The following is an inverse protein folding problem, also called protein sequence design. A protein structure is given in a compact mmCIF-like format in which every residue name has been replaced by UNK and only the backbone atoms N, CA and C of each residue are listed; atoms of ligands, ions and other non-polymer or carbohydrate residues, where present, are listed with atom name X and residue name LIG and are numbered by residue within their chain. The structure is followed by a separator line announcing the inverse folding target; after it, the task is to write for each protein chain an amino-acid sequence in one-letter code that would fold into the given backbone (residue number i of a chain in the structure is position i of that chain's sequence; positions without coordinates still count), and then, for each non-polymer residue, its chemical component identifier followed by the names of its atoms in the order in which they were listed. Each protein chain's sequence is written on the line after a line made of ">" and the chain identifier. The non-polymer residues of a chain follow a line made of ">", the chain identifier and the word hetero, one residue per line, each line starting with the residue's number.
data_IF_842860574840
#
_entry.id   IF_842860574840
#
_cell.length_a   1.000
_cell.length_b   1.000
_cell.length_c   1.000
_cell.angle_alpha   90.00
_cell.angle_beta   90.00
_cell.angle_gamma   90.00
#
_symmetry.space_group_name_H-M   'P 1'
#
loop_
_entity.id
_entity.type
_entity.pdbx_description
1 polymer ?
#
# COMPACT_ATOMS: atom_id res chain seq x y z
N UNK A 1 7.26 -26.21 70.88
CA UNK A 1 7.37 -26.89 69.16
C UNK A 1 6.05 -26.54 68.65
N UNK A 2 6.30 -26.33 67.36
CA UNK A 2 5.09 -25.94 66.17
C UNK A 2 5.07 -24.49 66.50
N UNK A 3 5.39 -23.98 65.47
CA UNK A 3 4.41 -22.34 64.64
C UNK A 3 5.62 -21.57 64.07
N UNK A 4 5.87 -22.37 62.72
CA UNK A 4 6.78 -21.71 61.81
C UNK A 4 6.28 -22.29 60.56
N UNK A 5 5.43 -23.13 60.78
CA UNK A 5 4.98 -23.64 59.30
C UNK A 5 4.38 -23.41 58.18
N UNK A 6 2.73 -22.60 58.65
CA UNK A 6 2.06 -22.14 57.68
C UNK A 6 2.78 -20.83 56.70
N UNK A 7 3.80 -20.21 56.58
CA UNK A 7 4.55 -18.95 55.99
C UNK A 7 5.60 -19.46 55.63
N UNK A 8 6.07 -20.84 54.77
CA UNK A 8 6.71 -21.43 53.61
C UNK A 8 5.40 -22.09 52.89
N UNK A 9 4.49 -22.17 53.10
CA UNK A 9 3.68 -22.83 52.27
C UNK A 9 2.87 -22.04 51.27
N UNK A 10 2.68 -20.42 51.58
CA UNK A 10 2.11 -19.29 50.99
C UNK A 10 3.21 -19.02 50.10
N UNK A 11 4.40 -19.22 50.20
CA UNK A 11 5.49 -18.54 49.11
C UNK A 11 5.66 -19.65 47.66
N UNK A 12 4.84 -20.51 47.77
CA UNK A 12 4.47 -21.45 46.58
C UNK A 12 3.71 -21.78 45.88
N UNK A 13 2.99 -20.19 45.94
CA UNK A 13 1.76 -20.17 45.23
C UNK A 13 1.48 -19.40 44.28
N UNK A 14 2.76 -18.73 43.91
CA UNK A 14 2.78 -17.64 43.47
C UNK A 14 4.03 -18.03 41.98
N UNK A 15 3.88 -19.13 41.69
CA UNK A 15 4.60 -19.51 40.31
C UNK A 15 3.85 -20.61 39.25
N UNK A 16 2.33 -20.19 39.03
CA UNK A 16 2.27 -20.74 37.82
C UNK A 16 1.13 -19.39 36.83
N UNK A 17 1.20 -18.42 37.01
CA UNK A 17 1.07 -17.75 35.82
C UNK A 17 2.21 -17.92 34.94
N UNK A 18 1.48 -17.56 33.74
CA UNK A 18 2.31 -17.60 32.56
C UNK A 18 3.09 -15.90 32.70
N UNK A 19 4.49 -15.98 32.11
CA UNK A 19 4.97 -14.67 32.09
C UNK A 19 4.04 -14.10 30.84
N UNK A 20 4.58 -12.28 30.63
CA UNK A 20 3.79 -11.74 29.17
C UNK A 20 4.61 -12.39 28.04
N UNK A 21 5.89 -12.94 28.28
CA UNK A 21 6.29 -13.21 27.00
C UNK A 21 5.90 -14.69 26.73
N UNK A 22 5.71 -15.24 27.59
CA UNK A 22 4.96 -16.80 27.39
C UNK A 22 3.02 -16.88 26.93
N UNK A 23 2.88 -15.74 27.26
CA UNK A 23 1.41 -15.63 27.16
C UNK A 23 1.39 -15.05 25.37
N UNK A 24 2.49 -14.00 24.84
CA UNK A 24 2.65 -13.87 23.71
C UNK A 24 3.00 -14.69 22.72
N UNK A 25 3.59 -15.17 22.82
CA UNK A 25 4.64 -16.85 22.28
C UNK A 25 3.70 -17.55 21.99
N UNK A 26 2.60 -18.18 22.72
CA UNK A 26 1.57 -18.99 23.17
C UNK A 26 0.23 -18.57 22.11
N UNK A 27 0.18 -16.83 21.70
CA UNK A 27 -0.87 -16.68 21.27
C UNK A 27 0.24 -16.45 19.25
N UNK A 28 0.94 -16.30 19.51
CA UNK A 28 1.71 -16.46 18.36
C UNK A 28 1.48 -17.54 17.72
N UNK A 29 1.54 -18.46 18.40
CA UNK A 29 1.79 -20.06 18.11
C UNK A 29 0.37 -20.71 17.71
N UNK A 30 -0.46 -19.61 18.21
CA UNK A 30 -2.42 -20.24 18.03
C UNK A 30 -2.44 -19.54 16.83
N UNK A 31 -2.39 -17.92 16.59
CA UNK A 31 -2.40 -17.43 15.93
C UNK A 31 -2.15 -18.13 14.40
N UNK A 32 -0.92 -18.54 14.05
CA UNK A 32 -0.49 -19.69 12.63
C UNK A 32 -0.86 -20.24 12.75
N UNK A 33 -1.67 -21.52 13.75
CA UNK A 33 -2.37 -22.39 13.81
C UNK A 33 -3.89 -22.07 12.81
N UNK A 34 -4.06 -21.27 13.61
CA UNK A 34 -5.71 -20.62 12.84
C UNK A 34 -5.46 -19.75 11.48
N UNK A 35 -4.90 -19.38 11.00
CA UNK A 35 -4.13 -18.73 9.98
C UNK A 35 -4.26 -19.66 8.76
N UNK A 36 -3.50 -21.12 9.26
CA UNK A 36 -3.17 -22.34 8.23
C UNK A 36 -4.84 -22.54 8.03
N UNK A 37 -5.48 -22.91 8.54
CA UNK A 37 -6.87 -23.24 8.30
C UNK A 37 -8.04 -22.16 8.40
N UNK A 38 -7.44 -20.84 7.25
CA UNK A 38 -7.86 -19.82 6.96
C UNK A 38 -9.23 -19.33 8.03
N UNK A 39 -9.07 -19.49 9.41
CA UNK A 39 -9.90 -18.94 10.42
C UNK A 39 -9.34 -17.43 11.22
N UNK A 40 -9.30 -16.58 10.38
CA UNK A 40 -8.56 -15.46 10.46
C UNK A 40 -9.65 -15.02 12.15
N UNK A 41 -10.87 -14.92 12.06
CA UNK A 41 -11.10 -14.43 13.25
C UNK A 41 -10.77 -14.80 14.86
N UNK A 42 -10.67 -16.06 14.66
CA UNK A 42 -9.92 -16.91 15.78
C UNK A 42 -8.36 -16.27 15.82
N UNK A 43 -7.76 -16.66 14.68
CA UNK A 43 -5.88 -15.59 14.70
C UNK A 43 -6.55 -14.41 15.52
N UNK A 44 -7.00 -13.62 14.93
CA UNK A 44 -6.93 -12.25 15.60
C UNK A 44 -7.75 -12.01 17.26
N UNK A 45 -8.62 -12.92 17.29
CA UNK A 45 -9.09 -12.97 18.78
C UNK A 45 -8.19 -13.38 19.65
N UNK A 46 -6.80 -14.65 19.70
CA UNK A 46 -5.95 -14.77 20.26
C UNK A 46 -4.81 -13.61 20.47
N UNK A 47 -4.53 -12.95 19.36
CA UNK A 47 -3.58 -12.03 19.06
C UNK A 47 -4.21 -10.41 19.89
N UNK A 48 -5.52 -10.06 20.11
CA UNK A 48 -5.80 -9.19 20.23
C UNK A 48 -5.82 -9.88 22.31
N UNK A 49 -6.33 -10.66 22.54
CA UNK A 49 -6.09 -11.43 23.95
C UNK A 49 -4.91 -11.40 24.28
N UNK A 50 -3.92 -11.00 23.79
CA UNK A 50 -2.71 -11.06 24.51
C UNK A 50 -2.03 -9.39 24.58
N UNK A 51 -2.98 -8.75 24.01
CA UNK A 51 -2.42 -7.14 23.61
C UNK A 51 -1.53 -7.42 22.51
N UNK A 52 -1.62 -5.52 21.60
CA UNK A 52 -1.52 -5.90 20.54
C UNK A 52 0.26 -5.05 21.17
N UNK A 53 1.37 -5.93 20.76
CA UNK A 53 2.66 -5.66 20.63
C UNK A 53 3.44 -5.24 19.62
N UNK A 54 3.35 -3.45 19.15
CA UNK A 54 4.21 -3.25 18.02
C UNK A 54 5.72 -3.58 18.09
N UNK A 55 6.41 -3.87 19.35
CA UNK A 55 7.42 -3.91 19.16
C UNK A 55 8.27 -5.46 19.00
N UNK A 56 7.23 -6.33 18.56
CA UNK A 56 7.41 -8.01 18.30
C UNK A 56 7.28 -7.71 16.87
N UNK A 57 8.25 -8.13 15.90
CA UNK A 57 8.23 -8.09 14.54
C UNK A 57 7.21 -9.53 13.64
N UNK A 58 7.14 -10.59 14.44
CA UNK A 58 6.47 -11.81 14.65
C UNK A 58 5.03 -11.36 14.73
N UNK A 59 4.29 -10.65 15.91
CA UNK A 59 3.83 -9.89 16.45
C UNK A 59 2.77 -9.42 15.04
N UNK A 60 3.32 -8.34 14.78
CA UNK A 60 3.18 -7.11 13.53
C UNK A 60 2.66 -7.92 12.29
N UNK A 61 3.77 -8.77 11.79
CA UNK A 61 3.96 -10.19 10.48
C UNK A 61 2.28 -10.64 11.13
N UNK A 62 2.18 -11.62 11.72
CA UNK A 62 0.87 -12.29 12.19
C UNK A 62 -0.46 -11.50 12.29
N UNK A 63 -0.33 -10.58 12.84
CA UNK A 63 -1.56 -9.31 12.95
C UNK A 63 -1.84 -8.74 11.31
N UNK A 64 -0.76 -8.35 10.59
CA UNK A 64 -1.00 -8.16 9.31
C UNK A 64 -1.51 -9.05 8.37
N UNK A 65 -1.25 -10.47 8.72
CA UNK A 65 -1.70 -11.67 8.03
C UNK A 65 -3.21 -12.36 8.69
N UNK A 66 -3.70 -11.29 9.87
CA UNK A 66 -5.42 -11.81 10.33
C UNK A 66 -5.87 -10.81 8.77
N UNK A 67 -5.49 -9.51 8.60
CA UNK A 67 -6.63 -8.36 7.88
C UNK A 67 -6.36 -9.57 6.21
N UNK A 68 -5.02 -9.78 6.17
CA UNK A 68 -4.81 -10.30 4.42
C UNK A 68 -5.91 -11.58 4.74
N UNK A 69 -5.94 -12.40 5.51
CA UNK A 69 -6.82 -13.52 5.58
C UNK A 69 -7.86 -13.35 5.55
N UNK A 70 -8.42 -12.12 5.84
CA UNK A 70 -9.56 -11.65 5.76
C UNK A 70 -9.88 -11.15 4.29
N UNK A 71 -9.43 -10.46 3.55
CA UNK A 71 -9.60 -10.46 2.62
C UNK A 71 -9.39 -11.60 1.29
N UNK A 72 -9.12 -12.89 1.82
CA UNK A 72 -9.18 -13.84 1.19
C UNK A 72 -7.53 -13.66 0.18
N UNK A 73 -6.88 -12.98 0.26
CA UNK A 73 -5.36 -13.12 -0.08
C UNK A 73 -4.17 -14.08 0.46
N UNK A 74 -4.02 -14.60 -0.94
CA UNK A 74 -2.68 -15.73 -1.12
C UNK A 74 -1.55 -14.81 -1.42
N UNK A 75 -0.36 -15.84 -0.95
CA UNK A 75 0.82 -14.78 -1.26
C UNK A 75 1.06 -15.50 -2.76
N UNK A 76 0.77 -17.47 -2.57
CA UNK A 76 0.85 -17.91 -3.53
C UNK A 76 0.78 -17.93 -4.53
N UNK A 77 -0.56 -16.94 -4.77
CA UNK A 77 -1.20 -16.87 -5.61
C UNK A 77 -0.49 -15.36 -6.67
N UNK A 78 -0.16 -14.62 -5.95
CA UNK A 78 0.81 -13.82 -6.30
C UNK A 78 2.26 -14.06 -6.77
N UNK A 79 2.74 -15.01 -6.16
CA UNK A 79 3.95 -15.25 -6.78
C UNK A 79 3.90 -15.91 -7.89
N UNK A 80 2.47 -16.95 -8.00
CA UNK A 80 2.54 -17.55 -9.66
C UNK A 80 2.33 -16.24 -10.82
N UNK A 81 2.04 -14.93 -10.00
CA UNK A 81 1.95 -13.78 -11.18
C UNK A 81 2.88 -13.27 -11.47
N UNK A 82 4.33 -12.95 -10.40
CA UNK A 82 4.97 -11.90 -10.62
C UNK A 82 5.82 -11.65 -11.94
N UNK A 83 5.91 -12.93 -13.24
CA UNK A 83 5.95 -12.69 -14.39
C UNK A 83 5.45 -11.74 -15.29
N UNK A 84 4.20 -11.60 -14.98
CA UNK A 84 3.22 -10.42 -15.76
C UNK A 84 3.61 -8.97 -15.44
N UNK A 85 3.80 -8.97 -13.75
CA UNK A 85 4.50 -7.50 -13.23
C UNK A 85 5.49 -7.08 -14.43
N UNK A 86 5.32 -5.84 -15.33
CA UNK A 86 5.90 -5.64 -16.05
C UNK A 86 7.19 -4.28 -15.38
N UNK A 87 8.58 -4.30 -16.34
CA UNK A 87 9.54 -3.43 -15.64
C UNK A 87 9.66 -2.01 -16.96
N UNK A 88 8.52 -1.99 -17.14
CA UNK A 88 8.27 -0.52 -18.11
C UNK A 88 7.63 0.62 -17.53
N UNK A 89 8.33 1.80 -17.32
CA UNK A 89 7.34 2.81 -16.68
C UNK A 89 6.13 3.29 -17.32
N UNK A 90 6.02 2.95 -18.54
CA UNK A 90 4.64 3.08 -19.03
C UNK A 90 3.54 1.98 -19.35
N UNK A 91 4.49 0.94 -18.23
CA UNK A 91 3.38 -0.32 -18.59
C UNK A 91 3.18 -1.28 -17.30
N UNK A 92 4.39 -0.49 -15.77
CA UNK A 92 4.35 -1.30 -14.97
C UNK A 92 2.97 -0.65 -14.43
N UNK A 93 2.07 0.01 -14.20
CA UNK A 93 0.63 0.47 -13.59
C UNK A 93 -0.44 -0.37 -13.92
N UNK A 94 -0.47 -0.63 -15.38
CA UNK A 94 -1.30 -1.63 -16.34
C UNK A 94 -1.16 -2.94 -15.67
N UNK A 95 0.36 -3.43 -15.97
CA UNK A 95 0.42 -4.95 -15.34
C UNK A 95 0.05 -5.06 -14.21
N UNK A 96 0.44 -4.02 -13.12
CA UNK A 96 -0.61 -4.55 -12.12
C UNK A 96 -2.10 -4.47 -11.93
N UNK A 97 -2.71 -4.02 -12.85
CA UNK A 97 -4.52 -4.25 -13.12
C UNK A 97 -4.68 -5.49 -13.41
N UNK A 98 -3.87 -6.39 -13.89
CA UNK A 98 -4.00 -7.37 -14.78
C UNK A 98 -3.86 -8.77 -13.54
N UNK A 99 -3.61 -8.80 -12.64
CA UNK A 99 -3.38 -9.88 -11.63
C UNK A 99 -4.53 -9.82 -11.19
N UNK A 100 -4.90 -11.26 -10.81
CA UNK A 100 -5.95 -12.03 -10.34
C UNK A 100 -7.19 -11.42 -9.08
N UNK A 101 -5.83 -10.59 -8.51
CA UNK A 101 -6.74 -10.02 -7.51
C UNK A 101 -7.32 -8.83 -7.28
N UNK A 102 -6.76 -7.71 -8.75
CA UNK A 102 -6.87 -7.14 -9.18
C UNK A 102 -8.30 -6.90 -10.15
N UNK A 103 -9.48 -6.77 -9.02
CA UNK A 103 -10.65 -7.03 -9.72
C UNK A 103 -12.15 -5.73 -8.54
N UNK A 104 -11.32 -5.21 -7.77
CA UNK A 104 -12.30 -4.58 -7.36
C UNK A 104 -12.99 -3.51 -8.05
N UNK A 105 -14.12 -3.38 -7.09
CA UNK A 105 -15.39 -2.51 -7.75
C UNK A 105 -16.00 -1.44 -7.06
N UNK A 106 -15.62 -1.79 -5.70
CA UNK A 106 -15.53 -0.46 -4.90
C UNK A 106 -14.65 -0.23 -3.62
N UNK A 107 -14.77 1.83 -3.91
CA UNK A 107 -13.28 2.21 -2.67
C UNK A 107 -13.79 1.23 -1.21
N UNK A 108 -14.58 0.84 -0.87
CA UNK A 108 -14.94 0.23 0.73
C UNK A 108 -15.43 -0.91 0.85
N UNK A 109 -15.03 -1.83 -0.24
CA UNK A 109 -15.23 -3.40 -0.34
C UNK A 109 -14.21 -3.54 1.36
N UNK A 110 -14.96 -4.74 1.92
CA UNK A 110 -14.32 -5.50 2.43
C UNK A 110 -12.86 -5.76 2.89
N UNK A 111 -12.68 -6.40 0.89
CA UNK A 111 -11.37 -6.83 0.78
C UNK A 111 -10.45 -5.96 0.78
N UNK A 112 -10.59 -4.84 0.11
CA UNK A 112 -9.73 -3.38 -0.11
C UNK A 112 -9.21 -3.01 0.87
N UNK A 113 -10.17 -2.67 1.81
CA UNK A 113 -9.89 -1.99 2.97
C UNK A 113 -9.40 -3.03 4.13
N UNK A 114 -9.29 -4.45 4.24
CA UNK A 114 -8.58 -5.26 4.51
C UNK A 114 -7.14 -5.14 4.33
N UNK A 115 -6.80 -5.52 2.82
CA UNK A 115 -5.77 -5.05 2.36
C UNK A 115 -4.85 -3.95 3.00
N UNK A 116 -5.19 -3.08 3.28
CA UNK A 116 -5.41 -1.46 3.09
C UNK A 116 -4.98 -1.56 4.83
N UNK A 117 -5.63 -2.19 5.89
CA UNK A 117 -5.23 -2.63 6.63
C UNK A 117 -3.98 -3.28 6.61
N UNK A 118 -3.83 -4.04 6.54
CA UNK A 118 -2.75 -5.13 6.62
C UNK A 118 -1.34 -4.81 6.57
N UNK A 119 -1.37 -3.43 5.58
CA UNK A 119 -0.76 -2.53 4.87
C UNK A 119 0.05 -1.61 6.22
N UNK A 120 -0.78 -0.78 6.35
CA UNK A 120 -1.30 -0.22 7.21
C UNK A 120 -0.30 -0.58 8.94
N UNK A 121 -0.99 -2.02 9.12
CA UNK A 121 -0.35 -2.54 10.79
C UNK A 121 1.43 -2.86 10.21
N UNK A 122 1.69 -2.80 8.97
CA UNK A 122 3.23 -3.20 8.86
C UNK A 122 4.00 -1.98 8.58
N UNK A 123 3.31 -1.16 7.84
CA UNK A 123 4.18 0.55 7.54
C UNK A 123 4.28 1.44 8.32
N UNK A 124 2.80 1.57 9.54
CA UNK A 124 3.32 1.96 10.86
C UNK A 124 3.81 1.38 11.86
N UNK A 125 4.22 0.22 11.77
CA UNK A 125 4.49 -0.28 12.88
C UNK A 125 6.20 0.19 13.87
N UNK A 126 6.90 1.15 12.88
CA UNK A 126 7.90 1.57 12.76
C UNK A 126 7.70 3.01 13.46
N UNK A 127 6.82 3.61 13.29
CA UNK A 127 6.32 5.31 13.45
C UNK A 127 5.33 5.88 12.55
N UNK A 128 5.22 7.12 13.03
CA UNK A 128 4.08 7.81 11.92
C UNK A 128 4.68 8.38 10.46
N UNK A 129 6.16 7.92 9.83
CA UNK A 129 6.71 8.59 8.65
C UNK A 129 7.23 6.92 7.98
N UNK A 130 6.44 6.28 7.86
CA UNK A 130 6.50 4.94 7.73
C UNK A 130 8.41 4.18 6.52
N UNK A 131 9.12 3.88 7.41
CA UNK A 131 10.17 3.61 5.95
C UNK A 131 10.77 2.45 6.28
N UNK A 132 11.32 1.90 5.73
CA UNK A 132 12.24 0.06 5.64
C UNK A 132 13.30 0.58 6.71
N UNK A 133 13.99 2.04 6.68
CA UNK A 133 14.86 2.34 7.51
C UNK A 133 14.35 2.34 8.80
N UNK A 134 13.08 3.20 9.07
CA UNK A 134 12.96 2.95 10.24
C UNK A 134 12.58 1.65 10.90
N UNK A 135 11.84 0.66 9.90
CA UNK A 135 11.67 -1.01 10.30
C UNK A 135 12.70 -1.31 10.34
N UNK A 136 14.34 -1.12 9.69
CA UNK A 136 15.48 -1.66 9.95
C UNK A 136 16.04 -1.63 11.67
N UNK A 137 15.72 0.17 11.94
CA UNK A 137 16.46 0.60 13.20
C UNK A 137 15.42 -0.30 13.97
N UNK A 138 14.38 -0.55 13.86
CA UNK A 138 13.40 -1.18 15.19
C UNK A 138 13.80 -2.54 15.31
N UNK A 139 13.41 -3.15 14.26
CA UNK A 139 12.96 -4.55 14.20
C UNK A 139 14.33 -5.48 13.98
N UNK A 140 15.64 -4.45 13.52
CA UNK A 140 16.94 -5.26 13.18
C UNK A 140 16.25 -6.12 11.78
N UNK A 141 17.60 -5.90 10.80
CA UNK A 141 17.60 -6.33 9.81
C UNK A 141 16.67 -7.42 9.35
N UNK A 142 16.70 -8.11 10.13
CA UNK A 142 15.98 -9.63 9.73
C UNK A 142 14.33 -9.11 10.25
N UNK A 143 13.92 -8.60 11.00
CA UNK A 143 12.47 -8.30 10.81
C UNK A 143 12.20 -7.80 10.35
N UNK A 144 12.91 -6.20 9.66
CA UNK A 144 12.44 -5.36 8.78
C UNK A 144 12.41 -6.01 7.63
N UNK A 145 13.31 -6.73 7.45
CA UNK A 145 13.37 -7.80 5.92
C UNK A 145 11.58 -8.53 5.80
N UNK A 146 11.40 -9.05 6.35
CA UNK A 146 10.46 -10.18 6.90
C UNK A 146 8.99 -9.26 6.66
N UNK A 147 9.07 -8.05 7.22
CA UNK A 147 7.89 -7.52 7.18
C UNK A 147 7.65 -6.33 5.67
N UNK A 148 8.70 -6.04 5.54
CA UNK A 148 8.86 -5.27 4.17
C UNK A 148 8.70 -6.49 3.22
N UNK A 149 9.22 -7.63 2.74
CA UNK A 149 8.54 -8.43 1.62
C UNK A 149 7.04 -8.91 2.34
N UNK A 150 6.56 -9.06 3.55
CA UNK A 150 5.37 -8.98 3.45
C UNK A 150 4.60 -7.74 2.84
N UNK A 151 4.96 -6.40 3.20
CA UNK A 151 4.28 -5.17 2.35
C UNK A 151 4.64 -5.38 1.10
N UNK A 152 5.68 -5.51 0.73
CA UNK A 152 5.66 -5.66 -0.89
C UNK A 152 4.74 -6.21 -1.61
N UNK A 153 4.21 -7.19 -1.31
CA UNK A 153 3.41 -7.85 -1.90
C UNK A 153 1.67 -7.58 -1.60
N UNK A 154 1.80 -7.39 -0.58
CA UNK A 154 0.26 -6.66 -0.24
C UNK A 154 0.34 -4.90 -1.08
N UNK A 155 0.95 -4.55 -1.02
CA UNK A 155 1.33 -3.50 -1.60
C UNK A 155 1.25 -3.57 -3.13
N UNK A 156 1.56 -4.35 -4.11
CA UNK A 156 1.16 -5.23 -4.88
C UNK A 156 -0.01 -5.24 -6.22
N UNK A 157 -0.62 -6.21 -4.77
CA UNK A 157 -2.13 -6.31 -5.49
C UNK A 157 -2.99 -4.99 -4.59
N UNK A 158 -2.93 -4.52 -4.16
CA UNK A 158 -3.70 -2.71 -3.24
C UNK A 158 -3.63 -2.03 -4.25
N UNK A 159 -2.60 -1.85 -4.72
CA UNK A 159 -1.81 -0.79 -6.14
C UNK A 159 -2.78 -1.43 -7.19
N UNK A 160 -2.86 -2.59 -7.83
CA UNK A 160 -3.32 -3.38 -8.76
C UNK A 160 -4.80 -2.93 -8.61
N UNK A 161 -5.37 -3.19 -7.08
CA UNK A 161 -6.82 -2.66 -7.28
C UNK A 161 -6.81 -1.64 -6.82
N UNK A 162 -6.38 -1.14 -6.84
CA UNK A 162 -6.46 0.86 -7.09
C UNK A 162 -6.23 1.09 -8.12
N UNK A 163 -5.41 0.58 -9.09
CA UNK A 163 -5.14 1.21 -10.20
C UNK A 163 -6.45 0.96 -11.34
N UNK A 164 -7.08 -0.48 -11.15
CA UNK A 164 -8.14 -0.64 -11.85
C UNK A 164 -9.20 -0.08 -11.92
N UNK A 165 -9.36 0.27 -10.44
CA UNK A 165 -10.58 1.15 -10.14
C UNK A 165 -10.94 2.20 -10.22
N UNK A 166 -9.86 3.24 -10.19
CA UNK A 166 -9.70 4.34 -10.37
C UNK A 166 -9.34 4.34 -11.84
N UNK A 167 -8.48 3.82 -12.31
CA UNK A 167 -7.62 4.13 -14.23
C UNK A 167 -9.13 3.24 -15.06
N UNK A 168 -10.06 2.46 -14.51
CA UNK A 168 -11.16 1.93 -15.72
C UNK A 168 -9.83 1.20 -16.49
N UNK A 169 -9.26 0.31 -16.01
CA UNK A 169 -8.10 -0.82 -16.95
C UNK A 169 -9.32 -1.74 -17.62
N UNK A 170 -8.73 -2.54 -18.46
CA UNK A 170 -9.14 -3.91 -19.22
C UNK A 170 -8.75 -4.81 -19.01
N UNK A 171 -8.83 -5.75 -19.07
CA UNK A 171 -8.17 -6.98 -19.32
C UNK A 171 -6.72 -6.87 -19.44
N UNK A 172 -5.95 -6.01 -20.05
CA UNK A 172 -4.77 -6.18 -20.55
C UNK A 172 -4.22 -5.31 -19.61
N UNK A 173 -5.01 -3.94 -19.02
CA UNK A 173 -4.32 -3.06 -18.02
C UNK A 173 -4.35 -1.80 -18.86
N UNK A 174 -4.80 -1.70 -19.85
CA UNK A 174 -5.12 -0.36 -20.75
C UNK A 174 -6.43 0.53 -20.07
N UNK A 175 -6.10 1.64 -20.59
CA UNK A 175 -6.83 2.71 -19.19
C UNK A 175 -8.24 2.78 -19.79
N UNK A 176 -9.15 3.25 -19.66
CA UNK A 176 -10.49 3.69 -20.13
C UNK A 176 -11.64 2.62 -20.92
N UNK A 177 -11.07 1.42 -20.64
CA UNK A 177 -11.86 0.60 -21.84
C UNK A 177 -12.82 -0.80 -20.31
N UNK A 178 -12.45 -0.54 -19.13
CA UNK A 178 -12.80 -1.21 -18.15
C UNK A 178 -14.54 -1.15 -18.21
N UNK A 179 -14.87 -1.75 -17.01
CA UNK A 179 -16.58 -1.40 -16.61
C UNK A 179 -17.43 -0.21 -16.40
N UNK A 180 -16.12 0.70 -15.90
CA UNK A 180 -16.57 1.85 -15.48
C UNK A 180 -16.78 2.98 -16.80
N UNK A 181 -16.72 4.16 -16.55
CA UNK A 181 -16.82 5.43 -17.56
C UNK A 181 -16.29 6.62 -17.80
N UNK A 182 -15.47 6.09 -16.30
CA UNK A 182 -14.46 7.73 -16.77
C UNK A 182 -13.29 7.22 -17.24
N UNK A 183 -12.15 8.45 -17.88
CA UNK A 183 -11.28 8.29 -19.21
C UNK A 183 -9.95 8.35 -18.47
N UNK A 184 -10.20 9.64 -17.25
CA UNK A 184 -8.91 9.72 -16.08
C UNK A 184 -9.32 9.65 -15.11
N UNK A 185 -8.40 9.33 -14.35
CA UNK A 185 -8.43 8.95 -12.53
C UNK A 185 -8.98 9.93 -12.08
N UNK A 186 -9.22 11.26 -12.68
CA UNK A 186 -9.17 12.40 -11.37
C UNK A 186 -9.53 13.60 -12.86
N UNK A 187 -10.83 14.47 -12.21
CA UNK A 187 -11.06 15.17 -13.03
C UNK A 187 -10.16 16.41 -12.34
N UNK A 188 -9.26 17.32 -13.61
CA UNK A 188 -7.97 17.56 -13.20
C UNK A 188 -8.63 19.08 -13.44
N UNK A 189 -8.99 20.12 -12.34
CA UNK A 189 -8.75 21.54 -11.83
C UNK A 189 -7.85 22.78 -11.99
N UNK A 190 -6.47 21.95 -11.34
CA UNK A 190 -5.56 22.57 -11.51
C UNK A 190 -5.21 22.21 -12.93
N UNK A 191 -5.05 24.03 -13.39
CA UNK A 191 -4.62 24.46 -14.59
C UNK A 191 -2.93 23.67 -15.31
N UNK A 192 -2.09 23.45 -14.15
CA UNK A 192 -0.83 22.90 -14.90
C UNK A 192 -1.34 21.13 -14.94
N UNK A 193 -1.87 21.07 -14.32
CA UNK A 193 -2.17 19.28 -14.24
C UNK A 193 -3.24 19.30 -15.63
N UNK A 194 -4.45 19.72 -15.76
CA UNK A 194 -5.66 19.74 -16.74
C UNK A 194 -4.66 20.09 -18.04
N UNK A 195 -3.91 20.95 -18.43
CA UNK A 195 -3.07 21.66 -19.64
C UNK A 195 -2.15 20.18 -20.09
N UNK A 196 -1.22 19.33 -18.97
CA UNK A 196 -0.78 18.05 -19.27
C UNK A 196 -1.26 16.75 -19.43
N UNK A 197 -2.25 16.57 -19.16
CA UNK A 197 -3.23 15.86 -19.44
C UNK A 197 -3.71 15.35 -21.09
N UNK A 198 -4.65 17.32 -21.21
CA UNK A 198 -4.85 17.29 -22.65
C UNK A 198 -3.88 17.27 -23.41
N UNK A 199 -2.75 17.99 -23.13
CA UNK A 199 -1.68 17.72 -24.14
C UNK A 199 -0.76 16.68 -24.13
N UNK A 200 -0.46 15.68 -23.52
CA UNK A 200 0.24 14.24 -23.75
C UNK A 200 -0.87 12.49 -23.81
N UNK A 201 -2.11 12.90 -23.52
CA UNK A 201 -2.85 11.98 -23.19
C UNK A 201 -4.35 11.90 -24.21
N UNK A 202 -4.14 10.81 -25.14
CA UNK A 202 -5.36 10.55 -26.30
C UNK A 202 -6.85 10.63 -25.39
N UNK A 203 -6.59 9.69 -24.70
CA UNK A 203 -7.81 9.07 -24.20
C UNK A 203 -8.78 10.13 -22.69
N UNK A 204 -7.28 10.41 -22.13
CA UNK A 204 -7.67 11.60 -20.89
C UNK A 204 -7.72 12.82 -21.12
N UNK A 205 -9.07 13.35 -21.45
CA UNK A 205 -9.31 14.52 -21.73
C UNK A 205 -9.91 16.02 -20.88
N UNK A 206 -9.62 16.38 -19.98
CA UNK A 206 -10.09 17.61 -18.83
C UNK A 206 -11.39 18.56 -19.45
N UNK A 207 -11.94 18.14 -20.74
CA UNK A 207 -12.47 19.53 -21.76
C UNK A 207 -13.80 19.61 -21.25
N UNK A 208 -14.27 18.54 -20.48
CA UNK A 208 -15.15 18.27 -20.58
C UNK A 208 -15.72 18.09 -18.94
N UNK A 209 -14.89 18.18 -18.15
CA UNK A 209 -15.17 18.77 -16.83
C UNK A 209 -15.85 17.09 -15.78
N UNK A 210 -15.81 15.94 -16.24
CA UNK A 210 -16.65 14.64 -16.06
C UNK A 210 -15.96 13.57 -16.56
N UNK A 211 -14.55 13.80 -16.90
CA UNK A 211 -13.63 12.12 -16.52
C UNK A 211 -13.00 11.81 -16.10
N UNK A 212 -13.41 11.88 -14.68
CA UNK A 212 -12.81 11.42 -13.26
C UNK A 212 -13.32 10.50 -13.07
N UNK A 213 -13.02 9.94 -12.70
CA UNK A 213 -13.57 8.01 -11.27
C UNK A 213 -14.70 8.59 -10.85
N UNK A 214 -16.18 8.26 -11.02
CA UNK A 214 -17.22 8.41 -9.61
C UNK A 214 -17.03 8.46 -8.25
N UNK A 215 -15.99 7.53 -8.09
CA UNK A 215 -15.67 7.23 -6.44
C UNK A 215 -14.97 8.58 -6.11
N UNK A 216 -14.53 9.33 -7.29
CA UNK A 216 -13.35 10.52 -7.06
C UNK A 216 -14.44 12.21 -7.54
N UNK A 217 -15.47 11.77 -7.30
CA UNK A 217 -16.32 13.44 -7.28
C UNK A 217 -17.45 13.17 -6.19
N UNK A 218 -18.15 14.59 -6.41
CA UNK A 218 -19.46 14.82 -5.60
C UNK A 218 -20.41 13.33 -6.22
N UNK A 219 -21.22 12.67 -5.12
CA UNK A 219 -21.23 13.52 -3.90
C UNK A 219 -20.06 12.56 -2.80
N UNK A 220 -19.33 12.61 -3.15
CA UNK A 220 -17.86 12.11 -2.12
C UNK A 220 -17.22 13.43 -1.84
N UNK A 221 -17.05 13.32 -0.23
CA UNK A 221 -16.81 14.06 0.44
C UNK A 221 -15.13 14.61 -0.44
N UNK A 222 -15.11 15.85 0.04
CA UNK A 222 -13.80 16.28 -0.23
C UNK A 222 -12.43 15.66 0.40
N UNK A 223 -13.29 15.74 1.59
CA UNK A 223 -11.78 15.09 2.93
C UNK A 223 -11.75 13.78 2.81
N UNK A 224 -12.71 12.81 1.81
CA UNK A 224 -12.64 11.47 1.66
C UNK A 224 -11.93 11.18 0.00
N UNK A 225 -12.33 12.06 -0.72
CA UNK A 225 -11.24 12.39 -2.02
C UNK A 225 -10.14 12.31 -1.97
N UNK A 226 -9.79 13.12 -0.98
CA UNK A 226 -8.09 13.68 -0.89
C UNK A 226 -7.76 12.20 0.33
N UNK A 227 -7.86 11.42 0.51
CA UNK A 227 -7.70 10.41 1.21
C UNK A 227 -7.58 9.54 0.14
N UNK A 228 -8.36 9.26 -0.36
CA UNK A 228 -8.14 8.20 -1.50
C UNK A 228 -7.24 8.68 -2.78
N UNK A 229 -7.22 9.94 -2.83
CA UNK A 229 -5.88 10.18 -3.78
C UNK A 229 -4.54 10.03 -3.01
N UNK A 230 -4.70 10.19 -1.58
CA UNK A 230 -3.48 10.03 -0.91
C UNK A 230 -3.06 8.37 -0.93
N UNK A 231 -4.25 7.10 -0.84
CA UNK A 231 -4.12 6.10 -0.74
C UNK A 231 -3.37 5.63 -1.90
N UNK A 232 -3.52 6.00 -3.21
CA UNK A 232 -2.53 5.65 -4.35
C UNK A 232 -1.01 6.30 -4.03
N UNK A 233 -0.76 6.90 -3.61
CA UNK A 233 0.79 7.92 -3.24
C UNK A 233 1.27 7.52 -2.18
N UNK A 234 0.63 7.07 -0.96
CA UNK A 234 1.04 5.80 -0.22
C UNK A 234 1.56 5.06 -0.82
N UNK A 235 0.47 4.08 -1.45
CA UNK A 235 0.90 2.46 -2.37
C UNK A 235 2.48 2.76 -2.72
N UNK A 236 2.37 3.72 -3.85
CA UNK A 236 3.73 4.16 -4.61
C UNK A 236 4.74 4.38 -4.28
N UNK A 237 4.71 5.24 -3.12
CA UNK A 237 6.05 5.88 -2.68
C UNK A 237 6.43 4.63 -1.37
N UNK A 238 5.30 3.96 -0.64
CA UNK A 238 6.28 2.68 0.24
C UNK A 238 6.44 1.33 -0.48
N UNK A 239 5.55 1.34 -2.19
CA UNK A 239 6.61 0.22 -2.74
C UNK A 239 7.81 0.77 -3.27
N UNK A 240 7.89 2.45 -3.68
CA UNK A 240 9.37 2.62 -4.12
C UNK A 240 10.44 2.64 -2.78
N UNK A 241 9.91 2.86 -1.74
CA UNK A 241 11.43 2.74 -0.36
C UNK A 241 11.33 1.34 -0.14
N UNK A 242 10.26 0.22 -0.19
CA UNK A 242 10.38 -1.32 -0.05
C UNK A 242 11.43 -1.41 -0.89
N UNK A 243 11.53 -1.37 -2.20
CA UNK A 243 12.62 -1.85 -3.25
C UNK A 243 13.77 -1.12 -3.58
N UNK A 244 13.98 0.08 -3.32
CA UNK A 244 15.09 0.84 -2.91
C UNK A 244 15.99 0.19 -1.72
N UNK A 245 15.16 -0.06 -0.52
CA UNK A 245 16.04 -0.73 0.45
C UNK A 245 16.12 -1.69 0.83
N UNK A 246 15.03 -2.73 0.43
CA UNK A 246 14.83 -4.05 1.21
C UNK A 246 16.33 -4.75 -0.54
N UNK A 247 16.93 -5.65 -0.05
CA UNK A 247 17.79 -6.69 -0.85
C UNK A 247 16.55 -7.84 -1.39
N UNK A 248 16.44 -7.76 -2.57
CA UNK A 248 15.81 -9.01 -3.21
C UNK A 248 17.11 -9.79 -3.80
N UNK A 249 16.71 -10.94 -3.60
CA UNK A 249 17.99 -11.86 -4.27
C UNK A 249 17.64 -12.19 -5.47
N UNK A 250 19.05 -12.71 -6.20
CA UNK A 250 19.11 -12.93 -7.64
C UNK A 250 18.39 -14.53 -7.84
N UNK A 251 17.02 -14.29 -7.50
CA UNK A 251 16.38 -15.49 -8.26
C UNK A 251 15.34 -15.39 -9.32
N UNK A 252 15.38 -16.47 -10.28
CA UNK A 252 14.19 -16.53 -11.48
C UNK A 252 12.97 -15.64 -10.68
N UNK A 253 12.77 -16.66 -9.65
CA UNK A 253 11.09 -16.66 -8.71
C UNK A 253 10.81 -15.18 -8.57
N UNK A 254 12.04 -14.17 -8.61
CA UNK A 254 11.15 -12.49 -8.24
C UNK A 254 11.00 -11.90 -9.33
N UNK A 255 11.37 -12.16 -10.73
CA UNK A 255 11.02 -11.98 -12.20
C UNK A 255 11.71 -10.58 -12.04
N UNK A 256 10.85 -9.72 -12.80
CA UNK A 256 10.99 -8.53 -12.91
C UNK A 256 10.96 -7.78 -11.66
N UNK A 257 10.36 -8.04 -10.11
CA UNK A 257 10.55 -7.31 -9.17
C UNK A 257 11.70 -6.13 -9.07
N UNK A 258 12.98 -6.96 -9.23
CA UNK A 258 13.91 -6.23 -8.99
C UNK A 258 14.01 -4.95 -10.00
N UNK A 259 13.49 -5.11 -10.72
CA UNK A 259 13.82 -3.73 -11.92
C UNK A 259 12.34 -2.70 -11.53
N UNK A 260 11.58 -3.31 -10.73
CA UNK A 260 10.36 -2.32 -10.61
C UNK A 260 11.11 -1.36 -9.70
N UNK A 261 11.69 -1.17 -8.59
CA UNK A 261 11.86 0.16 -7.75
C UNK A 261 12.91 0.65 -8.67
N UNK A 262 13.71 0.54 -10.09
CA UNK A 262 14.64 1.54 -10.69
C UNK A 262 13.31 2.34 -11.94
N UNK A 263 12.45 1.39 -11.95
CA UNK A 263 11.07 1.61 -13.21
C UNK A 263 10.63 3.03 -11.91
N UNK A 264 9.94 2.69 -11.06
CA UNK A 264 9.71 3.81 -9.75
C UNK A 264 10.26 5.20 -10.00
N UNK A 265 11.66 5.03 -9.89
CA UNK A 265 12.65 5.93 -9.59
C UNK A 265 12.34 6.76 -10.88
N UNK A 266 12.59 6.32 -11.86
CA UNK A 266 12.55 6.83 -13.33
C UNK A 266 11.32 7.55 -13.81
N UNK A 267 10.11 6.45 -13.47
CA UNK A 267 8.37 7.59 -13.52
C UNK A 267 9.00 8.97 -12.78
N UNK A 268 9.30 9.21 -11.69
CA UNK A 268 9.58 10.20 -10.22
C UNK A 268 10.70 10.94 -11.50
N UNK A 269 11.67 10.96 -11.79
CA UNK A 269 12.37 11.69 -12.59
C UNK A 269 11.89 12.18 -13.48
N UNK A 270 11.15 11.71 -14.69
CA UNK A 270 10.71 11.93 -15.78
C UNK A 270 9.35 12.97 -15.46
N UNK A 271 8.26 12.29 -14.08
CA UNK A 271 8.20 13.75 -13.74
C UNK A 271 8.43 14.95 -12.90
N UNK A 272 9.77 15.09 -12.33
CA UNK A 272 9.86 16.33 -11.79
C UNK A 272 10.66 16.87 -13.36
N UNK A 273 11.42 16.29 -14.13
CA UNK A 273 11.53 16.57 -15.57
C UNK A 273 10.40 17.51 -16.64
N UNK A 274 9.20 16.65 -16.39
CA UNK A 274 7.85 17.22 -16.91
C UNK A 274 7.61 18.78 -16.33
N UNK A 275 7.25 18.31 -14.94
CA UNK A 275 6.87 19.86 -13.87
C UNK A 275 7.88 21.04 -14.49
N UNK A 276 9.18 20.93 -14.45
CA UNK A 276 10.18 21.66 -14.40
C UNK A 276 10.26 21.98 -16.02
N UNK A 277 10.24 21.13 -16.75
CA UNK A 277 9.83 21.53 -18.11
C UNK A 277 8.77 22.57 -18.71
N UNK A 278 7.80 22.70 -18.19
CA UNK A 278 7.15 24.31 -18.37
C UNK A 278 5.26 23.90 -17.47
N UNK A 279 5.19 22.87 -16.61
CA UNK A 279 4.35 22.94 -16.04
C UNK A 279 4.09 23.83 -14.41
N UNK A 280 4.34 24.64 -14.69
CA UNK A 280 4.47 26.26 -13.96
C UNK A 280 3.76 27.29 -13.28
N UNK A 281 2.45 27.18 -14.37
CA UNK A 281 1.76 28.59 -14.26
C UNK A 281 1.13 28.97 -13.07
N UNK A 282 1.21 28.01 -12.14
CA UNK A 282 0.72 28.26 -10.74
C UNK A 282 2.41 28.03 -9.80
N UNK A 283 2.68 29.21 -9.59
CA UNK A 283 3.91 29.00 -8.63
C UNK A 283 3.63 28.00 -6.61
N UNK A 284 2.65 28.64 -6.36
CA UNK A 284 2.40 27.42 -5.25
C UNK A 284 2.20 26.21 -5.19
N UNK A 285 2.55 25.33 -6.48
CA UNK A 285 1.90 23.89 -6.60
C UNK A 285 3.03 23.98 -8.08
N UNK A 286 4.49 24.63 -8.06
CA UNK A 286 5.17 24.21 -9.23
C UNK A 286 6.63 23.11 -8.82
N UNK A 287 6.11 22.47 -7.32
CA UNK A 287 7.40 21.96 -6.94
C UNK A 287 6.38 20.30 -6.16
N UNK A 288 5.16 20.18 -7.29
CA UNK A 288 4.79 19.07 -6.20
C UNK A 288 5.09 17.52 -6.52
N UNK A 289 5.75 17.08 -7.47
CA UNK A 289 6.60 16.01 -7.86
C UNK A 289 7.18 15.95 -6.75
N UNK A 290 8.57 17.06 -6.45
CA UNK A 290 9.59 16.88 -5.46
C UNK A 290 8.93 16.95 -4.22
N UNK A 291 7.84 17.70 -3.55
CA UNK A 291 7.08 17.93 -2.34
C UNK A 291 6.60 16.81 -2.15
N UNK A 292 5.80 15.51 -3.01
CA UNK A 292 5.08 14.77 -2.66
C UNK A 292 6.39 13.26 -2.32
N UNK A 293 7.16 12.94 -3.44
CA UNK A 293 7.83 11.62 -3.73
C UNK A 293 8.16 11.08 -2.54
N UNK A 294 8.74 11.56 -1.43
CA UNK A 294 8.79 11.14 0.08
C UNK A 294 8.44 11.11 0.62
N UNK A 295 7.06 11.19 0.72
CA UNK A 295 5.62 11.17 1.44
C UNK A 295 5.63 9.63 1.65
N UNK A 296 5.74 8.99 2.69
CA UNK A 296 5.38 7.49 3.14
C UNK A 296 4.16 7.66 3.74
N UNK A 297 3.65 8.50 4.29
CA UNK A 297 2.58 8.84 5.32
C UNK A 297 1.47 9.20 4.88
N UNK A 298 0.49 8.43 5.40
CA UNK A 298 -1.36 9.14 4.36
C UNK A 298 -1.36 10.39 5.29
N UNK A 299 -1.18 10.51 6.12
CA UNK A 299 -1.78 11.57 6.95
C UNK A 299 -0.77 13.00 6.30
N UNK A 300 0.65 12.48 6.21
CA UNK A 300 1.48 13.49 5.73
C UNK A 300 0.91 14.19 4.03
N UNK A 301 0.28 13.21 3.41
CA UNK A 301 -0.41 13.03 2.52
C UNK A 301 -1.80 14.46 2.12
N UNK A 302 -2.69 13.30 3.18
CA UNK A 302 -3.57 14.02 3.40
C UNK A 302 -3.56 16.03 3.82
N UNK A 303 -2.60 16.40 4.09
CA UNK A 303 -2.38 17.53 4.89
C UNK A 303 -1.82 18.74 3.50
N UNK A 304 -1.49 18.23 1.85
CA UNK A 304 -1.36 18.45 1.28
C UNK A 304 -2.70 19.31 0.68
N UNK A 305 -2.75 20.60 -0.50
CA UNK A 305 -3.63 21.30 -0.74
C UNK A 305 -3.78 19.86 -1.97
N UNK A 306 -5.02 19.51 -2.50
CA UNK A 306 -5.41 18.87 -3.44
C UNK A 306 -4.67 19.22 -5.04
N UNK A 307 -4.37 20.42 -5.30
CA UNK A 307 -3.72 20.96 -6.16
C UNK A 307 -2.44 20.30 -6.71
N UNK A 308 -1.81 19.95 -5.04
CA UNK A 308 -0.79 18.72 -5.33
C UNK A 308 -0.52 17.71 -6.01
N UNK A 309 -1.81 17.12 -5.29
CA UNK A 309 -1.96 15.63 -5.72
C UNK A 309 -2.29 15.55 -6.91
N UNK A 310 -3.15 16.32 -7.85
CA UNK A 310 -3.63 16.85 -9.23
C UNK A 310 -2.55 16.74 -9.95
N UNK A 311 -1.34 17.06 -9.31
CA UNK A 311 0.05 17.35 -10.89
C UNK A 311 0.40 15.77 -10.50
N UNK A 312 0.78 15.29 -9.45
CA UNK A 312 1.07 13.95 -8.89
C UNK A 312 0.10 12.87 -10.10
N UNK A 313 -1.35 12.80 -9.91
CA UNK A 313 -1.58 11.90 -10.66
C UNK A 313 -1.73 12.36 -12.23
N UNK A 314 -1.81 13.60 -12.69
CA UNK A 314 -1.62 14.19 -14.45
C UNK A 314 -0.37 13.27 -14.71
N UNK A 315 0.46 13.75 -13.98
CA UNK A 315 2.03 13.47 -14.25
C UNK A 315 2.63 11.88 -13.91
N UNK A 316 2.14 11.16 -12.98
CA UNK A 316 2.61 10.02 -12.65
C UNK A 316 1.46 8.92 -13.15
N UNK A 317 0.54 8.57 -12.65
CA UNK A 317 -0.46 7.60 -12.64
C UNK A 317 -1.26 7.79 -14.09
N UNK A 318 -1.95 8.78 -14.61
CA UNK A 318 -2.38 9.13 -16.13
C UNK A 318 -1.40 8.69 -17.39
N UNK A 319 -0.13 8.96 -17.14
CA UNK A 319 1.08 8.76 -17.70
C UNK A 319 1.90 7.21 -17.48
N UNK A 320 1.52 6.61 -16.99
CA UNK A 320 1.76 5.17 -15.86
C UNK A 320 1.08 3.86 -16.55
N UNK A 321 -0.77 4.27 -16.71
CA UNK A 321 -0.89 3.23 -17.23
C UNK A 321 -0.86 3.62 -18.76
N UNK A 322 -1.02 2.10 -19.59
CA UNK A 322 -0.93 2.13 -20.95
C UNK A 322 -2.44 3.05 -21.23
N UNK A 323 -1.93 3.27 -22.69
CA UNK A 323 -3.60 4.60 -23.27
C UNK A 323 -3.68 3.46 -24.79
N UNK A 324 -4.91 2.95 -24.92
CA UNK A 324 -5.25 2.60 -26.32
C UNK A 324 -5.02 3.85 -27.06
N UNK A 325 -4.36 3.43 -27.89
CA UNK A 325 -4.19 4.52 -29.15
C UNK A 325 -5.64 4.20 -30.54
#
# INVERSE_FOLDING_TARGET
>A
MLKLFPILCLLFLVSCAKTDEQVLDSAKQEAKYYLSDNNCAKAKKVLDDAGFENDDAEYVSLYASVYACQAGYSEFDLLGEVSTIAAASNQLLGSLTTLASSNETAPDSTNYTSIMSAIDVILNSAGTTPSAAAREAKFGVTGATNLSFQALYLILVEFGKFMQLYGNTDAAGDKSDGSFTNTCIFTYTQSDAANYVNGVLPTCNSAGGDEGSDFLESPVTDDEIDARLCEGIYLFNNLRDILTNVTIGDSSTFGSLKDVGDVLNTMISDAEAAESGGLNGEVAYQDSIQMIKDITSKSDCEALPRQRLEKWYAIIFETGLPDND
#
